data_IF_044557820018
#
_entry.id   IF_044557820018
#
_cell.length_a   1.000
_cell.length_b   1.000
_cell.length_c   1.000
_cell.angle_alpha   90.00
_cell.angle_beta   90.00
_cell.angle_gamma   90.00
#
_symmetry.space_group_name_H-M   'P 1'
#
loop_
_entity.id
_entity.type
_entity.pdbx_description
1 polymer ?
#
# COMPACT_ATOMS: atom_id res chain seq x y z
N UNK A 1 -19.75 -10.18 -18.41
CA UNK A 1 -20.95 -10.71 -17.94
C UNK A 1 -21.47 -9.60 -16.63
N UNK A 2 -22.51 -8.97 -16.83
CA UNK A 2 -22.81 -7.88 -16.01
C UNK A 2 -23.70 -8.62 -15.23
N UNK A 3 -22.93 -8.46 -13.69
CA UNK A 3 -23.04 -9.29 -12.81
C UNK A 3 -24.80 -8.95 -12.46
N UNK A 4 -25.82 -9.91 -11.86
CA UNK A 4 -27.08 -9.73 -11.58
C UNK A 4 -26.97 -8.60 -10.15
N UNK A 5 -28.78 -8.04 -9.72
CA UNK A 5 -28.04 -7.40 -8.76
C UNK A 5 -27.84 -8.27 -7.77
N UNK A 6 -26.84 -7.69 -6.41
CA UNK A 6 -26.76 -7.94 -5.32
C UNK A 6 -27.65 -7.96 -4.09
N UNK A 7 -28.48 -9.22 -4.32
CA UNK A 7 -29.69 -9.59 -3.37
C UNK A 7 -29.00 -10.02 -1.74
N UNK A 8 -28.67 -8.87 -0.59
CA UNK A 8 -28.75 -8.89 0.86
C UNK A 8 -29.94 -8.97 1.86
N UNK A 9 -30.55 -10.12 2.07
CA UNK A 9 -30.91 -9.87 3.53
C UNK A 9 -30.32 -9.32 4.60
N UNK A 10 -30.88 -8.50 5.36
CA UNK A 10 -30.51 -7.66 6.91
C UNK A 10 -31.73 -8.22 7.73
N UNK A 11 -31.49 -9.56 8.34
CA UNK A 11 -32.50 -9.72 9.19
C UNK A 11 -32.49 -8.52 10.51
N UNK A 12 -31.39 -7.74 10.86
CA UNK A 12 -31.86 -6.98 11.56
C UNK A 12 -32.77 -5.53 11.48
N UNK A 13 -32.92 -5.42 10.04
CA UNK A 13 -33.51 -4.16 9.08
C UNK A 13 -35.07 -4.51 8.56
N UNK A 14 -35.52 -5.69 8.55
CA UNK A 14 -36.42 -6.22 8.27
C UNK A 14 -36.67 -6.08 6.65
N UNK A 15 -35.67 -5.89 5.82
CA UNK A 15 -35.65 -5.96 4.55
C UNK A 15 -35.00 -6.17 3.90
N UNK A 16 -34.97 -6.90 2.95
CA UNK A 16 -33.57 -7.16 1.56
C UNK A 16 -33.44 -6.03 0.88
N UNK A 17 -32.12 -6.06 0.51
CA UNK A 17 -31.41 -4.34 0.10
C UNK A 17 -31.57 -5.15 -1.16
N UNK A 18 -31.81 -4.39 -2.12
CA UNK A 18 -30.98 -4.74 -3.74
C UNK A 18 -30.08 -4.04 -3.88
N UNK A 19 -28.67 -4.03 -3.99
CA UNK A 19 -27.97 -3.46 -4.39
C UNK A 19 -27.21 -3.63 -5.73
N UNK A 20 -27.52 -2.32 -6.73
CA UNK A 20 -27.97 -2.41 -7.94
C UNK A 20 -26.12 -2.81 -8.66
N UNK A 21 -24.77 -2.44 -7.93
CA UNK A 21 -23.50 -2.80 -7.77
C UNK A 21 -22.66 -3.05 -6.94
N UNK A 22 -21.98 -3.59 -6.99
CA UNK A 22 -20.51 -3.62 -5.81
C UNK A 22 -20.50 -2.58 -5.03
N UNK A 23 -20.62 -1.84 -5.45
CA UNK A 23 -19.84 -0.08 -5.79
C UNK A 23 -20.33 0.75 -4.78
N UNK A 24 -21.81 0.11 -4.69
CA UNK A 24 -23.34 0.91 -4.04
C UNK A 24 -22.96 0.00 -2.57
N UNK A 25 -22.74 -1.41 -2.51
CA UNK A 25 -22.68 -2.06 -1.27
C UNK A 25 -21.50 -1.91 -0.78
N UNK A 26 -20.45 -1.58 -1.15
CA UNK A 26 -19.24 -1.01 -0.42
C UNK A 26 -19.52 0.43 0.10
N UNK A 27 -20.04 1.78 -0.57
CA UNK A 27 -20.45 2.79 -0.17
C UNK A 27 -21.13 2.95 1.49
N UNK A 28 -22.46 2.24 1.44
CA UNK A 28 -23.39 2.07 2.03
C UNK A 28 -23.31 1.43 3.57
N UNK A 29 -22.20 0.14 3.34
CA UNK A 29 -21.16 -0.61 4.16
C UNK A 29 -20.16 0.01 4.71
N UNK A 30 -19.71 0.89 4.26
CA UNK A 30 -18.68 1.87 4.58
C UNK A 30 -19.04 3.00 5.56
N UNK A 31 -20.04 3.37 5.05
CA UNK A 31 -20.93 4.30 5.86
C UNK A 31 -21.38 4.00 7.30
N UNK A 32 -22.20 2.56 7.24
CA UNK A 32 -22.81 1.66 8.47
C UNK A 32 -21.83 1.38 8.97
N UNK A 33 -20.40 0.77 8.37
CA UNK A 33 -19.32 0.67 9.55
C UNK A 33 -18.80 1.92 10.27
N UNK A 34 -18.88 2.89 9.69
CA UNK A 34 -17.95 4.08 10.50
C UNK A 34 -19.22 4.54 11.30
N UNK A 35 -20.17 4.83 10.97
CA UNK A 35 -21.51 5.08 12.03
C UNK A 35 -21.64 3.77 13.22
N UNK A 36 -21.30 2.44 12.91
CA UNK A 36 -21.19 1.99 13.93
C UNK A 36 -19.81 1.86 14.78
N UNK A 37 -19.23 1.77 14.04
CA UNK A 37 -17.70 1.90 14.77
C UNK A 37 -17.49 3.07 15.89
N UNK A 38 -18.36 4.54 15.37
CA UNK A 38 -18.44 6.05 16.38
C UNK A 38 -19.27 5.44 17.32
N UNK A 39 -20.60 4.71 16.95
CA UNK A 39 -21.45 4.90 18.38
C UNK A 39 -21.10 3.40 19.32
N UNK A 40 -20.29 2.73 19.05
CA UNK A 40 -19.51 1.61 19.58
C UNK A 40 -19.07 2.31 21.26
N UNK A 41 -19.38 1.67 22.02
CA UNK A 41 -18.88 2.07 23.52
C UNK A 41 -17.19 1.82 24.03
N UNK A 42 -16.89 1.06 23.29
CA UNK A 42 -15.56 0.75 23.24
C UNK A 42 -14.99 0.19 22.05
N UNK A 43 -13.31 0.47 21.60
CA UNK A 43 -12.32 0.13 20.22
C UNK A 43 -13.34 -2.09 20.65
N UNK A 44 -13.55 -2.16 19.14
CA UNK A 44 -13.60 -3.43 19.11
C UNK A 44 -15.17 -3.80 19.45
N UNK A 45 -15.86 -3.46 20.33
CA UNK A 45 -17.32 -3.27 20.99
C UNK A 45 -18.23 -2.96 19.50
N UNK A 46 -18.41 -2.77 18.46
CA UNK A 46 -19.59 -2.45 17.24
C UNK A 46 -19.65 -3.93 16.85
N UNK A 47 -20.90 -4.13 16.76
CA UNK A 47 -21.53 -5.40 15.92
C UNK A 47 -21.43 -5.53 14.68
N UNK A 48 -20.70 -6.06 14.18
CA UNK A 48 -20.05 -6.63 12.67
C UNK A 48 -20.47 -7.54 12.09
N UNK A 49 -21.38 -8.34 12.59
CA UNK A 49 -21.81 -9.65 11.88
C UNK A 49 -22.58 -9.84 11.34
N UNK A 50 -23.57 -8.73 10.57
CA UNK A 50 -23.72 -8.42 9.42
C UNK A 50 -23.18 -8.03 8.53
N UNK A 51 -22.22 -7.52 8.55
CA UNK A 51 -21.18 -6.75 7.45
C UNK A 51 -20.51 -8.65 7.30
N UNK A 52 -19.89 -9.10 7.99
CA UNK A 52 -19.30 -10.01 7.68
C UNK A 52 -20.36 -11.88 7.04
N UNK A 53 -21.20 -11.83 7.62
CA UNK A 53 -22.28 -12.20 6.38
C UNK A 53 -22.27 -11.94 5.09
N UNK A 54 -22.19 -10.66 5.50
CA UNK A 54 -22.38 -10.32 3.73
C UNK A 54 -21.15 -10.34 2.94
N UNK A 55 -20.22 -10.03 3.09
CA UNK A 55 -19.00 -9.88 2.36
C UNK A 55 -18.68 -11.18 2.67
N UNK A 56 -18.97 -12.43 3.28
CA UNK A 56 -18.23 -13.80 3.29
C UNK A 56 -18.63 -14.27 2.32
N UNK A 57 -20.22 -13.58 1.99
CA UNK A 57 -21.09 -14.10 0.75
C UNK A 57 -20.64 -13.83 -0.44
N UNK A 58 -20.41 -12.75 -0.84
CA UNK A 58 -19.77 -11.52 -1.55
C UNK A 58 -18.36 -12.21 -2.25
N UNK A 59 -17.23 -12.28 -1.33
CA UNK A 59 -16.11 -13.09 -1.31
C UNK A 59 -16.36 -14.65 -1.92
N UNK A 60 -17.06 -15.06 -1.24
CA UNK A 60 -17.16 -16.86 -2.05
C UNK A 60 -18.08 -17.06 -3.14
N UNK A 61 -18.51 -15.39 -4.17
CA UNK A 61 -19.03 -15.65 -5.45
C UNK A 61 -18.21 -15.32 -6.24
N UNK A 62 -16.85 -14.04 -5.82
CA UNK A 62 -15.52 -14.37 -6.53
C UNK A 62 -14.20 -15.32 -6.60
N UNK A 63 -14.01 -16.08 -8.17
CA UNK A 63 -12.94 -16.73 -7.82
C UNK A 63 -11.96 -16.03 -7.59
N UNK A 64 -11.80 -14.81 -8.20
CA UNK A 64 -10.22 -13.78 -8.24
C UNK A 64 -11.13 -12.35 -7.35
N UNK A 65 -11.29 -12.47 -6.21
CA UNK A 65 -12.31 -11.01 -5.51
C UNK A 65 -11.95 -9.89 -5.35
N UNK A 66 -12.38 -8.86 -5.67
CA UNK A 66 -12.23 -7.51 -6.09
C UNK A 66 -11.34 -6.72 -5.18
N UNK A 67 -10.18 -6.07 -5.30
CA UNK A 67 -9.53 -5.54 -4.10
C UNK A 67 -10.32 -4.67 -2.73
N UNK A 68 -11.09 -4.36 -3.31
CA UNK A 68 -12.29 -3.26 -2.56
C UNK A 68 -12.84 -3.98 -1.24
N UNK A 69 -13.17 -5.16 -1.97
CA UNK A 69 -14.51 -6.35 -1.20
C UNK A 69 -13.83 -6.49 -0.25
N UNK A 70 -11.96 -7.35 -0.70
CA UNK A 70 -10.88 -7.77 0.43
C UNK A 70 -10.67 -6.98 1.49
N UNK A 71 -10.55 -5.73 1.05
CA UNK A 71 -9.87 -4.58 2.01
C UNK A 71 -11.09 -4.71 3.00
N UNK A 72 -12.69 -4.71 3.01
CA UNK A 72 -13.83 -3.76 3.39
C UNK A 72 -13.78 -5.15 4.28
N UNK A 73 -13.76 -6.15 4.11
CA UNK A 73 -13.90 -7.56 4.76
C UNK A 73 -12.72 -7.87 5.77
N UNK A 74 -11.56 -7.58 5.29
CA UNK A 74 -10.01 -7.40 6.26
C UNK A 74 -10.03 -6.29 7.78
N UNK A 75 -10.75 -5.29 7.15
CA UNK A 75 -11.25 -4.34 7.62
C UNK A 75 -12.16 -4.92 9.17
N UNK A 76 -13.19 -5.51 8.66
CA UNK A 76 -14.16 -6.16 9.73
C UNK A 76 -13.65 -7.08 10.27
N UNK A 77 -12.46 -8.00 9.92
CA UNK A 77 -11.97 -9.24 10.40
C UNK A 77 -11.31 -8.47 11.61
N UNK A 78 -10.39 -7.18 11.06
CA UNK A 78 -9.02 -6.75 11.70
C UNK A 78 -9.64 -5.64 13.12
N UNK A 79 -11.04 -5.55 13.32
CA UNK A 79 -11.74 -4.64 13.99
C UNK A 79 -12.40 -5.88 15.16
N UNK A 80 -12.65 -6.62 14.83
CA UNK A 80 -12.90 -8.15 15.98
C UNK A 80 -11.63 -8.23 16.81
N UNK A 81 -10.59 -8.77 15.97
CA UNK A 81 -9.22 -8.83 16.38
C UNK A 81 -8.03 -7.16 16.26
N UNK A 82 -8.33 -6.59 17.29
CA UNK A 82 -7.28 -5.21 16.50
C UNK A 82 -5.87 -5.64 17.25
N UNK A 83 -4.80 -5.41 16.40
CA UNK A 83 -3.49 -5.48 16.39
C UNK A 83 -2.85 -7.35 15.98
N UNK A 84 -4.00 -7.87 15.40
CA UNK A 84 -3.29 -8.55 15.23
C UNK A 84 -3.58 -8.97 13.43
N UNK A 85 -1.81 -8.45 13.32
CA UNK A 85 -1.25 -7.79 12.01
C UNK A 85 -0.89 -9.13 11.69
N UNK A 86 -0.43 -10.27 12.06
CA UNK A 86 0.22 -11.42 11.43
C UNK A 86 -0.62 -12.34 10.74
N UNK A 87 -2.66 -12.34 11.78
CA UNK A 87 -3.20 -12.49 10.95
C UNK A 87 -3.78 -11.68 9.63
N UNK A 88 -3.81 -10.48 10.16
CA UNK A 88 -4.38 -9.82 8.98
C UNK A 88 -3.71 -10.22 7.56
N UNK A 89 -1.90 -10.24 7.74
CA UNK A 89 -0.98 -10.62 6.69
C UNK A 89 -1.49 -11.55 5.71
N UNK A 90 -1.68 -12.78 6.83
CA UNK A 90 -2.16 -14.07 6.49
C UNK A 90 -3.54 -14.17 5.72
N UNK A 91 -3.94 -13.24 5.88
CA UNK A 91 -5.84 -13.39 5.26
C UNK A 91 -5.58 -12.81 4.29
N UNK A 92 -4.75 -11.57 4.30
CA UNK A 92 -4.99 -11.15 2.77
C UNK A 92 -4.06 -11.87 1.91
N UNK A 93 -3.10 -12.51 2.50
CA UNK A 93 -2.34 -13.59 1.42
C UNK A 93 -2.72 -14.51 0.81
N UNK A 94 -3.60 -14.86 1.53
CA UNK A 94 -5.11 -15.95 1.50
C UNK A 94 -6.14 -15.35 0.00
N UNK A 95 -6.19 -14.34 -0.01
CA UNK A 95 -6.76 -13.65 -0.77
C UNK A 95 -6.71 -13.41 -2.36
N UNK A 96 -5.01 -13.65 -2.57
CA UNK A 96 -3.95 -13.40 -3.43
C UNK A 96 -3.36 -14.53 -4.00
N UNK A 97 -3.53 -15.06 -3.39
CA UNK A 97 -2.61 -16.60 -3.81
C UNK A 97 -2.84 -17.30 -4.81
N UNK A 98 -3.86 -16.76 -5.81
CA UNK A 98 -4.57 -17.36 -7.17
C UNK A 98 -4.56 -16.11 -7.85
N UNK A 99 -3.80 -14.92 -7.12
CA UNK A 99 -3.99 -13.67 -7.92
C UNK A 99 -3.36 -13.64 -9.33
N UNK A 100 -3.46 -13.61 -10.92
CA UNK A 100 -2.82 -13.61 -12.10
C UNK A 100 -1.97 -12.48 -12.04
N UNK A 101 -1.49 -11.37 -11.19
CA UNK A 101 -0.28 -10.44 -11.14
C UNK A 101 -0.14 -10.15 -9.64
N UNK A 102 1.18 -9.51 -10.48
CA UNK A 102 1.43 -8.71 -8.62
C UNK A 102 1.09 -7.82 -7.79
N UNK A 103 0.18 -7.00 -8.99
CA UNK A 103 -0.25 -5.61 -8.13
C UNK A 103 -1.15 -5.46 -7.28
N UNK A 104 -2.14 -6.47 -7.24
CA UNK A 104 -2.97 -6.90 -6.14
C UNK A 104 -2.87 -7.15 -5.11
N UNK A 105 -1.71 -8.36 -5.34
CA UNK A 105 -1.23 -8.86 -3.96
C UNK A 105 -0.70 -7.33 -2.98
N UNK A 106 0.24 -6.96 -3.78
CA UNK A 106 0.85 -5.53 -3.11
C UNK A 106 0.01 -4.49 -2.77
N UNK A 107 -1.02 -4.11 -3.50
CA UNK A 107 -1.96 -2.84 -3.12
C UNK A 107 -2.77 -3.40 -1.85
N UNK A 108 -2.89 -4.80 -1.73
CA UNK A 108 -3.94 -5.48 -0.37
C UNK A 108 -3.10 -4.94 0.65
N UNK A 109 -1.37 -4.78 0.54
CA UNK A 109 -0.71 -4.68 2.19
C UNK A 109 -1.25 -2.89 2.64
N UNK A 110 -1.34 -2.26 2.09
CA UNK A 110 -1.39 -1.04 2.44
C UNK A 110 -1.59 -1.10 4.12
N UNK A 111 -2.89 -1.64 4.58
CA UNK A 111 -3.37 -1.31 5.94
C UNK A 111 -2.53 -1.70 6.52
N UNK A 112 -1.79 -2.93 6.69
CA UNK A 112 -1.12 -3.67 7.14
C UNK A 112 0.76 -2.85 6.88
N UNK A 113 0.80 -1.96 6.25
CA UNK A 113 2.33 -0.87 6.32
C UNK A 113 1.50 -0.14 7.12
N UNK A 114 0.35 0.46 7.11
CA UNK A 114 0.06 1.82 7.88
C UNK A 114 -0.22 1.52 9.30
N UNK A 115 -0.77 0.12 10.08
CA UNK A 115 -1.22 -0.26 11.01
C UNK A 115 0.71 -0.88 12.09
N UNK A 116 1.66 -0.96 10.96
CA UNK A 116 3.06 -1.45 11.38
C UNK A 116 3.49 0.05 11.84
N UNK A 117 3.20 1.27 10.96
CA UNK A 117 3.81 2.73 11.46
C UNK A 117 3.31 3.18 12.66
N UNK A 118 2.07 2.58 12.64
CA UNK A 118 1.12 3.76 13.86
C UNK A 118 1.36 2.09 15.27
N UNK A 119 1.75 1.51 15.06
CA UNK A 119 1.84 0.09 15.97
C UNK A 119 2.72 0.77 17.46
N UNK A 120 2.50 0.48 18.34
CA UNK A 120 3.01 0.86 19.74
C UNK A 120 4.35 -0.79 20.25
N UNK A 121 3.79 -1.40 19.54
CA UNK A 121 5.01 -3.05 19.29
C UNK A 121 6.42 -2.62 19.46
N UNK A 122 6.68 -3.45 20.15
CA UNK A 122 8.42 -3.33 20.49
C UNK A 122 8.98 -3.33 18.90
N UNK A 123 9.92 -2.33 18.69
CA UNK A 123 10.32 -2.17 17.39
C UNK A 123 11.43 -3.66 16.77
N UNK A 124 11.32 -4.39 17.64
CA UNK A 124 12.21 -5.94 17.47
C UNK A 124 11.01 -6.44 16.42
N UNK A 125 10.00 -6.30 16.81
CA UNK A 125 8.74 -7.16 16.27
C UNK A 125 8.13 -6.31 15.05
N UNK A 126 7.70 -5.08 15.60
CA UNK A 126 7.88 -3.65 13.73
C UNK A 126 8.76 -4.64 12.98
N UNK A 127 10.21 -4.53 13.14
CA UNK A 127 10.98 -4.99 12.19
C UNK A 127 10.62 -6.15 11.34
N UNK A 128 10.39 -7.64 11.92
CA UNK A 128 10.16 -9.08 11.97
C UNK A 128 9.46 -9.13 11.06
N UNK A 129 8.11 -8.06 11.32
CA UNK A 129 6.78 -8.18 10.36
C UNK A 129 7.02 -7.29 8.98
N UNK A 130 7.78 -6.44 9.33
CA UNK A 130 8.20 -5.74 8.12
C UNK A 130 8.74 -6.38 6.95
N UNK A 131 10.20 -7.44 7.63
CA UNK A 131 10.80 -8.64 7.00
C UNK A 131 10.27 -8.96 6.20
N UNK A 132 9.18 -10.06 7.04
CA UNK A 132 8.33 -10.50 6.45
C UNK A 132 7.20 -10.35 5.23
N UNK A 133 7.10 -8.76 5.07
CA UNK A 133 6.05 -7.90 4.06
C UNK A 133 6.92 -7.88 2.91
N UNK A 134 8.50 -7.11 3.42
CA UNK A 134 9.17 -7.07 2.48
C UNK A 134 9.45 -8.38 1.43
N UNK A 135 9.88 -9.62 1.74
CA UNK A 135 9.80 -11.02 1.68
C UNK A 135 8.22 -11.64 1.15
N UNK A 136 7.49 -11.09 1.18
CA UNK A 136 6.11 -11.46 0.23
C UNK A 136 6.09 -10.50 -0.67
N UNK A 137 6.07 -8.95 -0.70
CA UNK A 137 6.59 -8.38 -1.53
C UNK A 137 7.08 -8.81 -2.47
N UNK A 138 8.22 -9.20 -2.18
CA UNK A 138 9.67 -9.82 -3.05
C UNK A 138 8.93 -11.25 -3.88
N UNK A 139 8.25 -12.14 -2.89
CA UNK A 139 7.75 -13.28 -3.73
C UNK A 139 6.75 -12.91 -5.19
N UNK A 140 5.90 -11.93 -4.90
CA UNK A 140 4.47 -11.59 -5.72
C UNK A 140 5.56 -10.61 -6.70
N UNK A 141 6.18 -10.19 -6.46
CA UNK A 141 7.13 -9.37 -7.48
C UNK A 141 8.22 -10.30 -8.82
N UNK A 142 7.81 -11.67 -8.21
CA UNK A 142 7.91 -12.41 -9.54
C UNK A 142 7.83 -12.91 -10.11
N UNK A 143 6.29 -12.74 -9.89
CA UNK A 143 5.40 -13.09 -10.48
C UNK A 143 5.15 -12.70 -12.40
N UNK A 144 5.15 -13.52 -12.95
CA UNK A 144 4.96 -13.03 -14.47
C UNK A 144 3.94 -12.26 -14.57
N UNK A 145 4.25 -11.08 -15.78
CA UNK A 145 2.88 -10.24 -15.94
C UNK A 145 2.03 -11.04 -16.52
N UNK A 146 0.70 -11.18 -16.22
CA UNK A 146 -0.28 -11.64 -17.06
C UNK A 146 -0.24 -11.55 -18.41
N UNK A 147 -0.16 -12.65 -18.61
CA UNK A 147 0.28 -12.34 -20.41
C UNK A 147 -1.29 -11.84 -20.93
N UNK A 148 -1.10 -11.04 -22.18
CA UNK A 148 -2.34 -10.67 -22.68
C UNK A 148 -2.94 -11.61 -23.66
N UNK A 149 -3.06 -13.09 -23.30
CA UNK A 149 -3.18 -14.11 -24.47
C UNK A 149 -4.44 -13.99 -24.74
N UNK A 150 -6.12 -13.39 -23.77
CA UNK A 150 -6.77 -13.25 -23.77
C UNK A 150 -7.32 -11.93 -23.95
N UNK A 151 -7.45 -11.56 -25.59
CA UNK A 151 -7.74 -10.04 -26.23
C UNK A 151 -8.77 -9.26 -25.49
N UNK A 152 -8.87 -9.35 -24.11
CA UNK A 152 -9.17 -8.15 -23.01
C UNK A 152 -8.47 -7.38 -23.17
N UNK A 153 -7.64 -6.23 -23.69
CA UNK A 153 -6.83 -5.10 -23.35
C UNK A 153 -7.96 -4.02 -23.01
N UNK A 154 -8.82 -3.92 -21.48
CA UNK A 154 -9.48 -3.23 -21.28
C UNK A 154 -9.57 -3.21 -19.79
N UNK A 155 -8.96 -2.20 -18.92
CA UNK A 155 -8.61 -1.93 -17.23
C UNK A 155 -7.52 -3.19 -16.86
N UNK A 156 -6.22 -2.33 -16.79
CA UNK A 156 -5.32 -2.58 -15.76
C UNK A 156 -6.50 -2.30 -14.81
N UNK A 157 -6.41 -3.18 -13.73
CA UNK A 157 -7.79 -2.67 -12.74
C UNK A 157 -7.98 -1.29 -12.14
N UNK A 158 -8.62 -0.39 -12.52
CA UNK A 158 -9.15 1.16 -11.42
C UNK A 158 -9.25 0.52 -10.31
N UNK A 159 -8.93 1.46 -9.19
CA UNK A 159 -9.73 1.61 -8.15
C UNK A 159 -11.37 1.82 -8.16
N UNK A 160 -11.87 1.22 -7.99
CA UNK A 160 -13.75 1.81 -7.33
C UNK A 160 -13.57 3.05 -6.84
N UNK A 161 -14.90 4.05 -7.20
CA UNK A 161 -15.06 5.20 -6.84
C UNK A 161 -15.17 5.21 -5.41
N UNK A 162 -15.59 3.64 -4.84
CA UNK A 162 -15.91 3.87 -3.03
C UNK A 162 -14.61 3.95 -2.40
N UNK A 163 -13.19 3.58 -3.10
CA UNK A 163 -12.19 3.68 -2.47
C UNK A 163 -11.75 4.71 -1.18
N UNK A 164 -12.12 5.73 -1.67
CA UNK A 164 -11.79 6.87 -0.57
C UNK A 164 -12.75 6.57 0.74
N UNK A 165 -14.01 6.18 0.75
CA UNK A 165 -14.57 5.52 1.71
C UNK A 165 -14.01 4.32 2.81
N UNK A 166 -13.21 3.60 2.31
CA UNK A 166 -12.25 1.95 2.20
C UNK A 166 -11.19 3.05 3.22
N UNK A 167 -10.67 4.23 2.75
CA UNK A 167 -9.55 4.49 3.11
C UNK A 167 -10.11 5.21 4.93
N UNK A 168 -11.24 5.87 4.50
CA UNK A 168 -11.92 6.07 5.95
C UNK A 168 -12.09 4.97 7.13
N UNK A 169 -12.31 3.87 6.55
CA UNK A 169 -12.54 2.76 7.41
C UNK A 169 -11.40 2.42 8.01
N UNK A 170 -9.98 2.35 7.57
CA UNK A 170 -8.77 1.92 7.75
C UNK A 170 -8.48 2.83 8.55
N UNK A 171 -8.80 4.44 7.69
CA UNK A 171 -7.89 5.12 8.79
C UNK A 171 -8.77 5.66 10.59
N UNK A 172 -9.78 4.97 10.65
CA UNK A 172 -10.95 5.19 11.67
C UNK A 172 -10.09 5.54 12.98
N UNK A 173 -9.67 4.76 13.69
CA UNK A 173 -8.50 3.91 14.41
C UNK A 173 -7.53 5.43 15.03
N UNK A 174 -6.87 5.69 13.98
CA UNK A 174 -6.03 6.86 13.85
C UNK A 174 -6.02 8.28 13.79
N UNK A 175 -7.33 8.33 13.18
CA UNK A 175 -8.23 9.88 12.75
C UNK A 175 -8.02 10.63 13.47
N UNK A 176 -7.20 11.35 14.02
CA UNK A 176 -7.01 12.64 15.10
C UNK A 176 -6.93 13.80 14.12
N UNK A 177 -7.70 14.29 13.38
CA UNK A 177 -8.92 15.29 12.38
C UNK A 177 -7.37 15.28 11.06
N UNK A 178 -6.83 14.18 10.82
CA UNK A 178 -5.61 14.31 10.13
C UNK A 178 -6.57 13.82 8.33
N UNK A 179 -5.81 14.32 7.41
CA UNK A 179 -6.85 13.55 6.07
C UNK A 179 -6.66 11.84 6.25
N UNK A 180 -7.51 11.61 5.82
CA UNK A 180 -7.92 10.05 5.97
C UNK A 180 -6.65 9.11 4.83
N UNK A 181 -6.33 9.59 4.08
CA UNK A 181 -5.31 9.17 3.11
C UNK A 181 -3.54 9.65 3.90
N UNK A 182 -3.73 10.41 4.76
CA UNK A 182 -2.27 10.83 5.55
C UNK A 182 -2.36 10.29 6.23
N UNK A 183 -3.88 8.98 7.11
CA UNK A 183 -3.40 8.47 7.98
C UNK A 183 -2.82 7.12 7.47
N UNK A 184 -3.92 6.81 6.21
CA UNK A 184 -3.38 5.34 5.57
C UNK A 184 -1.97 5.07 5.08
N UNK A 185 -1.55 6.44 4.23
CA UNK A 185 -0.40 6.16 3.68
C UNK A 185 0.43 7.42 4.49
N UNK A 186 1.68 7.29 5.77
CA UNK A 186 1.82 8.31 6.39
C UNK A 186 3.30 8.63 5.62
N UNK A 187 3.69 7.55 5.34
CA UNK A 187 5.60 7.78 4.51
C UNK A 187 5.09 7.72 3.19
N UNK A 188 3.69 7.99 2.24
CA UNK A 188 3.82 8.68 0.93
C UNK A 188 4.17 9.84 0.78
N UNK A 189 4.44 10.40 -0.31
CA UNK A 189 4.33 11.73 -0.40
C UNK A 189 3.29 12.50 -1.03
N UNK A 190 3.06 14.32 -0.76
CA UNK A 190 2.09 14.26 -0.94
C UNK A 190 1.20 14.58 -2.32
N UNK A 191 2.14 14.36 -3.42
CA UNK A 191 1.78 14.02 -5.21
C UNK A 191 1.04 12.27 -4.67
N UNK A 192 1.98 11.51 -4.36
CA UNK A 192 1.20 9.93 -4.05
C UNK A 192 0.10 10.36 -4.11
N UNK A 193 0.05 10.62 -2.73
CA UNK A 193 -1.43 11.07 -1.68
C UNK A 193 -2.59 11.43 -2.67
N UNK A 194 -2.06 12.78 -3.23
CA UNK A 194 -3.50 13.40 -4.31
C UNK A 194 -3.63 12.17 -5.60
N UNK A 195 -2.61 12.07 -5.96
CA UNK A 195 -2.81 11.32 -6.97
C UNK A 195 -3.78 9.35 -6.51
N UNK A 196 -3.51 9.00 -5.81
CA UNK A 196 -4.64 8.00 -4.99
C UNK A 196 -6.38 8.61 -4.54
N UNK A 197 -6.54 10.09 -4.56
CA UNK A 197 -7.83 10.98 -4.18
C UNK A 197 -8.45 10.82 -5.57
N UNK A 198 -7.91 10.64 -6.74
CA UNK A 198 -8.18 10.78 -8.11
C UNK A 198 -8.92 9.55 -8.25
N UNK A 199 -10.23 9.45 -9.39
CA UNK A 199 -11.46 8.41 -9.47
C UNK A 199 -10.03 8.12 -10.93
N UNK A 200 -10.67 6.55 -10.74
CA UNK A 200 -10.03 6.38 -11.70
C UNK A 200 -8.35 5.31 -11.43
N UNK A 201 -7.66 5.94 -10.53
CA UNK A 201 -6.36 5.50 -9.90
C UNK A 201 -6.02 4.33 -10.20
N UNK A 202 -5.00 3.57 -10.75
CA UNK A 202 -4.77 2.04 -10.78
C UNK A 202 -4.21 1.52 -9.53
N UNK A 203 -5.02 0.18 -9.66
CA UNK A 203 -3.87 -0.64 -8.92
C UNK A 203 -3.00 -0.42 -8.65
N UNK A 204 -2.04 -0.63 -9.57
CA UNK A 204 -0.78 -0.98 -10.29
C UNK A 204 -0.09 0.48 -9.22
N UNK A 205 -0.74 1.66 -9.48
CA UNK A 205 0.00 2.86 -9.31
C UNK A 205 -0.33 2.71 -6.91
N UNK A 206 -1.09 1.97 -6.79
CA UNK A 206 -1.37 1.91 -5.38
C UNK A 206 -0.49 0.73 -5.03
N UNK A 207 -0.09 -0.22 -5.84
CA UNK A 207 0.67 -1.09 -5.21
C UNK A 207 2.57 -0.68 -5.07
N UNK A 208 3.00 0.48 -6.59
CA UNK A 208 3.91 1.25 -6.17
C UNK A 208 3.75 1.83 -5.02
N UNK A 209 2.82 2.51 -4.17
CA UNK A 209 2.58 3.23 -3.11
C UNK A 209 2.73 2.46 -1.97
N UNK A 210 2.14 1.25 -1.82
CA UNK A 210 1.92 0.46 -0.76
C UNK A 210 3.81 0.06 -0.91
N UNK A 211 4.84 -0.50 -1.72
CA UNK A 211 5.86 -0.99 -1.74
C UNK A 211 7.02 0.47 -1.25
N UNK A 212 6.75 1.17 -1.59
CA UNK A 212 7.17 2.82 -1.19
C UNK A 212 7.46 2.80 -0.32
N UNK A 213 6.21 2.70 0.74
CA UNK A 213 6.02 2.87 2.14
C UNK A 213 6.68 1.94 2.71
N UNK A 214 6.42 0.42 3.13
CA UNK A 214 7.42 -0.54 3.07
C UNK A 214 8.54 -0.55 3.17
N UNK A 215 8.95 -0.44 1.83
CA UNK A 215 10.60 -0.09 1.97
C UNK A 215 11.02 1.29 2.52
N UNK A 216 10.34 2.01 2.37
CA UNK A 216 10.80 3.16 3.69
C UNK A 216 10.91 3.38 5.10
N UNK A 217 9.50 2.65 5.78
CA UNK A 217 9.27 2.14 7.16
C UNK A 217 10.59 1.28 7.61
N UNK A 218 10.91 -0.02 6.65
CA UNK A 218 12.06 -0.82 6.69
C UNK A 218 13.38 0.00 6.72
N UNK A 219 13.64 0.99 6.10
CA UNK A 219 14.64 1.63 5.99
C UNK A 219 14.93 2.50 7.15
N UNK A 220 13.69 3.17 7.49
CA UNK A 220 13.73 4.32 9.18
C UNK A 220 14.07 3.56 10.35
N UNK A 221 13.51 2.14 10.19
CA UNK A 221 13.49 0.92 11.41
C UNK A 221 15.18 0.72 11.32
N UNK A 222 15.70 0.22 10.17
CA UNK A 222 17.17 -0.16 10.04
C UNK A 222 18.31 1.02 10.95
N UNK A 223 18.25 2.36 10.61
CA UNK A 223 18.18 3.34 10.62
C UNK A 223 18.65 3.89 12.45
N UNK A 224 17.21 3.53 12.82
CA UNK A 224 17.16 3.74 14.38
C UNK A 224 17.77 2.90 14.96
N UNK A 225 17.98 1.43 14.91
CA UNK A 225 18.07 -0.08 15.24
C UNK A 225 19.51 -0.02 15.32
N UNK A 226 20.49 1.38 14.61
CA UNK A 226 21.91 1.60 14.51
C UNK A 226 23.09 1.56 16.06
N UNK A 227 22.23 1.51 17.09
CA UNK A 227 22.57 2.00 18.20
C UNK A 227 24.01 1.09 18.17
N UNK A 228 24.90 2.04 18.36
CA UNK A 228 26.94 1.57 18.73
C UNK A 228 27.46 1.62 17.27
N UNK A 229 26.41 1.68 16.47
CA UNK A 229 26.94 1.77 14.85
C UNK A 229 27.61 3.02 14.96
N UNK A 230 28.89 3.04 13.85
CA UNK A 230 29.53 4.38 13.21
C UNK A 230 28.55 4.58 12.10
N UNK A 231 28.39 6.25 12.13
CA UNK A 231 27.25 6.68 10.57
C UNK A 231 27.98 5.94 9.81
N UNK A 232 29.71 5.75 9.21
CA UNK A 232 30.13 5.72 8.49
C UNK A 232 29.81 3.71 7.95
N UNK A 233 29.47 3.23 8.72
CA UNK A 233 29.36 1.73 8.50
C UNK A 233 27.91 1.55 8.11
N UNK A 234 26.83 2.46 9.40
CA UNK A 234 25.61 2.28 8.72
C UNK A 234 25.20 2.83 7.28
N UNK A 235 25.87 3.98 6.50
CA UNK A 235 25.47 4.41 5.26
C UNK A 235 25.87 3.30 4.48
N UNK A 236 27.50 3.10 4.68
CA UNK A 236 27.33 1.70 3.70
C UNK A 236 26.67 0.37 4.01
N UNK A 237 26.03 0.02 5.07
CA UNK A 237 25.51 -1.04 4.72
C UNK A 237 24.23 -0.60 4.51
N UNK A 238 23.33 0.34 4.96
CA UNK A 238 22.02 0.70 4.26
C UNK A 238 22.14 0.75 2.51
N UNK A 239 23.34 1.47 2.08
CA UNK A 239 23.30 1.92 0.80
C UNK A 239 23.58 0.70 0.06
N UNK A 240 24.42 -0.63 0.46
CA UNK A 240 23.77 -2.08 -0.17
C UNK A 240 23.03 -2.61 -0.46
N UNK A 241 21.86 -2.51 1.05
CA UNK A 241 20.93 -3.17 1.56
C UNK A 241 19.89 -2.34 0.65
N UNK A 242 20.06 -1.01 0.16
CA UNK A 242 18.79 -0.34 -0.91
C UNK A 242 19.72 -0.99 -2.47
N UNK A 243 20.68 -0.69 -2.83
CA UNK A 243 21.24 -1.40 -4.15
C UNK A 243 20.76 -2.27 -4.42
N UNK A 244 20.75 -3.57 -3.60
CA UNK A 244 20.27 -4.68 -3.92
C UNK A 244 18.71 -5.33 -3.58
N UNK A 245 18.02 -4.17 -2.57
CA UNK A 245 16.24 -4.26 -2.65
C UNK A 245 15.71 -3.64 -3.88
N UNK A 246 15.88 -2.45 -4.52
CA UNK A 246 14.97 -1.91 -5.34
C UNK A 246 15.08 -2.59 -6.84
N UNK A 247 15.91 -3.66 -6.86
CA UNK A 247 15.84 -4.36 -8.50
C UNK A 247 14.91 -5.15 -8.33
N UNK A 248 14.82 -5.89 -6.91
CA UNK A 248 14.27 -7.15 -6.39
C UNK A 248 12.45 -7.13 -6.66
N UNK A 249 12.38 -5.58 -6.07
CA UNK A 249 10.74 -5.32 -6.31
C UNK A 249 9.91 -5.03 -8.04
N UNK A 250 10.84 -4.74 -8.65
CA UNK A 250 10.51 -5.07 -9.77
C UNK A 250 9.32 -3.71 -10.20
N UNK A 251 9.34 -2.79 -9.70
CA UNK A 251 7.41 -1.61 -9.75
C UNK A 251 8.14 -0.95 -10.41
N UNK A 252 7.61 0.17 -11.04
CA UNK A 252 7.81 0.89 -11.75
C UNK A 252 7.11 2.50 -11.18
N UNK A 253 5.85 1.98 -10.42
CA UNK A 253 4.90 2.82 -10.07
C UNK A 253 5.83 3.50 -8.38
N UNK A 254 6.49 2.17 -7.76
CA UNK A 254 7.17 2.52 -6.45
C UNK A 254 8.47 3.20 -7.10
N UNK A 255 9.42 3.13 -7.88
CA UNK A 255 10.61 3.32 -8.01
C UNK A 255 10.09 5.50 -8.72
N UNK A 256 8.83 5.26 -9.44
CA UNK A 256 8.02 7.24 -10.05
C UNK A 256 8.08 7.37 -8.36
N UNK A 257 7.29 6.90 -7.66
CA UNK A 257 6.82 7.56 -5.89
C UNK A 257 8.34 7.56 -5.28
N UNK A 258 9.29 6.61 -5.27
CA UNK A 258 10.35 7.49 -4.78
C UNK A 258 11.18 8.33 -5.25
N UNK A 259 11.08 8.65 -6.09
CA UNK A 259 11.61 9.94 -7.18
C UNK A 259 11.08 10.99 -6.75
N UNK A 260 10.18 10.99 -6.86
CA UNK A 260 9.01 11.99 -6.48
C UNK A 260 9.39 12.49 -5.32
N UNK A 261 9.41 11.66 -4.36
CA UNK A 261 9.84 12.43 -2.96
C UNK A 261 11.22 12.68 -2.59
N UNK A 262 11.94 12.31 -3.24
CA UNK A 262 13.20 12.59 -3.49
C UNK A 262 13.43 14.07 -3.72
N UNK A 263 12.63 14.43 -5.13
CA UNK A 263 12.63 15.96 -6.00
C UNK A 263 12.35 16.66 -4.82
N UNK A 264 11.02 16.23 -3.90
CA UNK A 264 10.47 16.98 -3.03
C UNK A 264 10.67 17.09 -1.54
N UNK A 265 11.89 17.69 -1.33
CA UNK A 265 12.49 17.68 -0.12
C UNK A 265 11.23 18.61 0.57
N UNK A 266 11.26 18.08 2.53
CA UNK A 266 11.56 16.90 2.90
C UNK A 266 11.17 15.51 2.52
N UNK A 267 11.22 14.44 2.99
CA UNK A 267 10.94 13.48 3.17
C UNK A 267 10.19 13.30 4.05
N UNK A 268 8.78 12.30 3.74
CA UNK A 268 8.07 11.99 4.51
C UNK A 268 8.14 10.97 6.09
N UNK A 269 9.60 11.55 6.42
CA UNK A 269 9.83 10.34 7.60
C UNK A 269 10.09 10.82 9.19
N UNK A 270 9.86 12.06 8.99
CA UNK A 270 10.31 13.39 10.21
C UNK A 270 9.06 12.49 11.68
N UNK A 271 8.47 11.81 11.54
CA UNK A 271 7.69 11.18 13.00
C UNK A 271 8.18 10.00 13.24
N UNK A 272 9.13 9.44 12.34
CA UNK A 272 10.30 8.39 12.87
C UNK A 272 11.99 8.68 12.96
N UNK A 273 12.17 9.59 11.90
CA UNK A 273 13.52 10.10 12.08
C UNK A 273 13.74 11.26 12.50
N UNK A 274 15.12 11.36 13.48
CA UNK A 274 15.49 13.12 13.48
C UNK A 274 16.09 13.47 12.16
N UNK A 275 16.08 14.85 11.82
CA UNK A 275 16.67 15.67 10.65
C UNK A 275 17.89 14.93 10.65
N UNK A 276 18.75 14.78 11.27
CA UNK A 276 19.95 14.22 10.75
C UNK A 276 20.24 12.97 10.24
N UNK A 277 19.55 12.27 10.74
CA UNK A 277 19.24 10.10 10.02
C UNK A 277 17.96 10.82 8.85
N UNK A 278 17.58 12.16 8.74
CA UNK A 278 16.71 12.14 7.66
C UNK A 278 17.29 12.37 6.37
N UNK A 279 18.50 13.01 6.42
CA UNK A 279 19.73 13.65 5.41
C UNK A 279 20.16 12.12 4.99
N UNK A 280 20.80 11.24 6.39
CA UNK A 280 21.39 10.19 5.83
C UNK A 280 20.72 9.31 4.82
N UNK A 281 19.63 9.38 5.27
CA UNK A 281 18.29 8.32 4.13
C UNK A 281 18.29 8.68 3.17
N UNK A 282 18.39 9.83 2.88
CA UNK A 282 18.34 10.62 1.29
C UNK A 282 19.35 10.37 0.68
N UNK A 283 21.01 11.18 1.46
CA UNK A 283 21.96 10.73 0.57
C UNK A 283 21.89 8.87 0.48
N UNK A 284 21.43 8.22 1.01
CA UNK A 284 21.22 6.32 1.15
C UNK A 284 20.79 6.41 -0.30
N UNK A 285 19.76 7.09 -0.52
CA UNK A 285 19.04 6.76 -1.52
C UNK A 285 19.35 7.64 -2.36
N UNK A 286 19.98 8.52 -3.05
CA UNK A 286 20.44 9.68 -3.55
C UNK A 286 21.76 8.79 -4.55
N UNK A 287 22.54 7.67 -3.86
CA UNK A 287 23.89 7.05 -4.18
C UNK A 287 23.19 5.76 -4.69
N UNK A 288 21.72 5.31 -4.07
CA UNK A 288 21.94 3.82 -4.75
C UNK A 288 20.60 4.14 -6.19
N UNK A 289 20.09 5.58 -6.16
CA UNK A 289 19.67 5.89 -7.75
C UNK A 289 20.63 5.90 -9.04
N UNK A 290 21.93 6.05 -8.33
CA UNK A 290 22.61 6.46 -9.62
C UNK A 290 23.22 4.31 -9.94
N UNK A 291 23.72 3.75 -8.92
CA UNK A 291 23.95 2.52 -9.01
C UNK A 291 23.75 1.40 -9.15
N UNK A 292 22.12 1.31 -8.80
CA UNK A 292 21.14 0.46 -9.42
C UNK A 292 20.90 0.29 -10.80
N UNK A 293 20.78 -0.90 -11.18
CA UNK A 293 20.54 -1.41 -12.06
C UNK A 293 19.18 -1.50 -12.93
N UNK A 294 18.55 -0.76 -13.63
CA UNK A 294 16.99 -0.11 -13.78
C UNK A 294 16.55 -1.21 -15.05
N UNK A 295 17.53 -2.35 -14.98
CA UNK A 295 16.95 -3.17 -16.54
C UNK A 295 15.19 -3.11 -16.25
N UNK A 296 14.66 -3.30 -15.69
CA UNK A 296 13.47 -3.15 -15.39
C UNK A 296 12.38 -2.21 -15.26
N UNK A 297 12.93 -1.46 -15.72
CA UNK A 297 12.04 0.02 -16.83
C UNK A 297 12.36 0.06 -17.78
N UNK A 298 13.92 -0.21 -18.69
CA UNK A 298 13.64 -0.63 -19.84
C UNK A 298 13.00 -1.39 -20.89
N UNK A 299 12.65 -2.93 -20.23
CA UNK A 299 11.98 -3.86 -20.70
C UNK A 299 11.19 -3.61 -21.55
N UNK A 300 11.42 -2.56 -22.86
CA UNK A 300 10.57 -2.47 -24.13
C UNK A 300 9.38 -3.01 -24.23
N UNK A 301 9.37 -4.18 -23.98
CA UNK A 301 7.26 -5.00 -24.39
C UNK A 301 6.45 -4.67 -23.23
N UNK A 302 6.64 -3.96 -22.67
CA UNK A 302 5.78 -3.87 -21.32
C UNK A 302 5.44 -2.06 -20.92
N UNK A 303 5.51 -1.39 -21.73
CA UNK A 303 5.29 0.07 -21.46
C UNK A 303 4.95 1.32 -22.53
N UNK A 304 3.72 2.02 -22.47
CA UNK A 304 3.49 2.99 -23.30
C UNK A 304 4.78 4.37 -22.60
N UNK A 305 6.04 4.52 -24.13
CA UNK A 305 6.93 5.62 -23.77
C UNK A 305 6.35 7.05 -23.14
N UNK A 306 5.07 6.65 -22.92
CA UNK A 306 4.39 8.03 -22.26
C UNK A 306 4.77 7.96 -20.58
N UNK A 307 4.86 7.06 -20.42
CA UNK A 307 4.42 6.75 -18.69
C UNK A 307 6.32 7.01 -17.72
N UNK A 308 7.28 6.45 -19.13
CA UNK A 308 8.49 6.38 -18.47
C UNK A 308 8.99 7.75 -19.07
N UNK A 309 8.49 8.84 -19.07
CA UNK A 309 9.35 10.06 -20.05
C UNK A 309 9.27 10.60 -18.31
N UNK A 310 8.15 11.23 -17.67
CA UNK A 310 8.30 11.37 -16.25
C UNK A 310 9.41 11.19 -15.02
N UNK A 311 9.52 10.15 -15.39
CA UNK A 311 10.31 9.07 -14.58
C UNK A 311 12.32 9.12 -14.74
N UNK A 312 12.01 8.95 -15.81
CA UNK A 312 13.57 9.51 -16.66
C UNK A 312 14.07 10.84 -16.37
N UNK A 313 13.55 11.63 -16.47
CA UNK A 313 13.66 13.17 -16.42
C UNK A 313 13.50 13.63 -15.05
N UNK A 314 12.84 13.01 -14.05
CA UNK A 314 13.00 12.87 -12.10
C UNK A 314 14.54 12.38 -12.09
N UNK A 315 14.71 11.27 -12.57
CA UNK A 315 16.25 10.39 -12.19
C UNK A 315 17.10 11.70 -12.94
N UNK A 316 17.44 12.19 -14.13
CA UNK A 316 17.78 13.03 -15.06
C UNK A 316 18.70 13.86 -13.72
N UNK A 317 17.37 14.72 -13.42
CA UNK A 317 17.20 16.02 -12.22
C UNK A 317 17.96 15.46 -11.13
N UNK A 318 17.61 14.47 -10.59
CA UNK A 318 18.06 14.11 -9.13
C UNK A 318 19.59 13.67 -9.20
N UNK A 319 19.70 12.75 -10.40
CA UNK A 319 21.59 12.82 -10.47
C UNK A 319 22.31 14.09 -10.67
N UNK A 320 21.52 15.15 -11.62
CA UNK A 320 22.27 16.25 -11.52
C UNK A 320 22.48 16.99 -10.03
N UNK A 321 21.35 17.10 -8.85
CA UNK A 321 21.86 17.67 -7.97
C UNK A 321 22.64 17.16 -6.91
N UNK A 322 22.60 15.48 -7.17
CA UNK A 322 23.32 14.38 -6.42
C UNK A 322 25.03 15.14 -6.70
N UNK A 323 24.88 14.89 -7.83
CA UNK A 323 26.21 14.96 -8.48
C UNK A 323 26.75 16.92 -8.12
N UNK A 324 26.01 17.72 -8.30
CA UNK A 324 26.15 19.36 -7.75
C UNK A 324 26.55 19.68 -6.67
N UNK A 325 25.55 18.94 -5.29
CA UNK A 325 26.03 18.67 -4.12
C UNK A 325 27.44 18.22 -3.19
N UNK A 326 27.61 16.71 -4.42
CA UNK A 326 29.09 16.31 -4.11
C UNK A 326 30.34 17.30 -4.64
N UNK A 327 30.39 18.13 -5.18
CA UNK A 327 31.08 19.62 -5.60
C UNK A 327 31.78 20.59 -4.43
#
# INVERSE_FOLDING_TARGET
MAAGPLVVDFPSMGTAFCFSSLESLLRDSASGFLAAVSAAPAPGAADLTNFHRVFSRVLSAYPDPPLEAVWFFSALSFHDRPDDLRYLLQLLSAFTASSPGAAKPLALLAPVVSELFHSDRTRRETEALVEAMLSYISICSSRPAASSADGASADAGSLLPAFGELVKVWSVRHSRDRCPFQVLFPLAGEEARRELMKEGCSIEYLAGVVVAEAFLLRLCLKVQNATGVSRAELQKELRIWVVSSIPVFQNQHFFGVLLNMLLKSPLPVYSLLSADDEILVRDVLYDALILVDYSFINDVSRVDQADLLPINLSRLVITLDAVNDAR
#
